data_IF_378251411494
#
_entry.id   IF_378251411494
#
_cell.length_a   1.000
_cell.length_b   1.000
_cell.length_c   1.000
_cell.angle_alpha   90.00
_cell.angle_beta   90.00
_cell.angle_gamma   90.00
#
_symmetry.space_group_name_H-M   'P 1'
#
loop_
_entity.id
_entity.type
_entity.pdbx_description
1 polymer ?
#
# COMPACT_ATOMS: atom_id res chain seq x y z
N UNK A 1 -11.64 -10.65 25.48
CA UNK A 1 -13.06 -10.59 26.23
C UNK A 1 -13.79 -9.35 26.21
N UNK A 2 -13.53 -8.55 27.36
CA UNK A 2 -13.96 -7.14 26.82
C UNK A 2 -14.00 -6.37 25.76
N UNK A 3 -13.00 -6.10 24.89
CA UNK A 3 -12.20 -5.34 24.06
C UNK A 3 -13.59 -5.63 22.49
N UNK A 4 -13.44 -6.85 22.46
CA UNK A 4 -13.88 -7.54 21.54
C UNK A 4 -15.62 -7.59 21.48
N UNK A 5 -15.96 -7.66 22.23
CA UNK A 5 -17.77 -7.55 22.45
C UNK A 5 -18.28 -6.02 22.30
N UNK A 6 -17.12 -5.33 22.39
CA UNK A 6 -17.90 -3.90 22.58
C UNK A 6 -17.54 -3.29 21.14
N UNK A 7 -16.49 -3.61 20.33
CA UNK A 7 -16.47 -3.96 19.04
C UNK A 7 -17.57 -4.35 17.58
N UNK A 8 -17.90 -5.65 18.37
CA UNK A 8 -18.33 -6.05 17.12
C UNK A 8 -20.09 -5.57 17.77
N UNK A 9 -20.53 -5.52 18.94
CA UNK A 9 -21.75 -4.46 19.50
C UNK A 9 -21.79 -3.45 18.70
N UNK A 10 -21.20 -2.76 19.08
CA UNK A 10 -20.60 -1.30 18.36
C UNK A 10 -20.51 -1.50 16.49
N UNK A 11 -20.66 -2.43 16.22
CA UNK A 11 -20.78 -2.40 14.33
C UNK A 11 -19.64 -1.88 13.81
N UNK A 12 -18.55 -1.70 14.84
CA UNK A 12 -17.41 -0.85 13.96
C UNK A 12 -16.29 -2.17 13.00
N UNK A 13 -16.88 -2.89 12.93
CA UNK A 13 -16.11 -4.27 11.85
C UNK A 13 -16.91 -5.11 11.36
N UNK A 14 -16.91 -4.28 9.92
CA UNK A 14 -17.92 -4.53 9.05
C UNK A 14 -17.71 -5.71 8.37
N UNK A 15 -16.48 -5.76 8.05
CA UNK A 15 -16.15 -6.94 7.22
C UNK A 15 -14.41 -7.24 7.10
N UNK A 16 -13.77 -7.84 7.03
CA UNK A 16 -12.54 -8.57 7.42
C UNK A 16 -11.87 -9.13 5.93
N UNK A 17 -10.37 -8.40 5.28
CA UNK A 17 -10.38 -8.33 4.70
C UNK A 17 -8.84 -9.20 4.09
N UNK A 18 -8.95 -10.08 3.74
CA UNK A 18 -7.66 -11.29 3.51
C UNK A 18 -6.94 -10.79 2.09
N UNK A 19 -6.03 -9.90 2.54
CA UNK A 19 -5.14 -10.08 1.14
C UNK A 19 -3.96 -10.58 1.23
N UNK A 20 -3.73 -11.31 0.07
CA UNK A 20 -2.53 -12.24 -0.18
C UNK A 20 -1.66 -11.40 -1.33
N UNK A 21 -0.50 -11.28 -1.68
CA UNK A 21 0.64 -11.14 -2.27
C UNK A 21 1.57 -12.37 -2.69
N UNK A 22 1.49 -12.57 -3.98
CA UNK A 22 2.82 -13.55 -4.55
C UNK A 22 3.35 -13.02 -5.32
N UNK A 23 4.98 -13.12 -5.31
CA UNK A 23 5.67 -12.46 -6.15
C UNK A 23 5.91 -13.71 -7.07
N UNK A 24 6.14 -13.81 -8.05
CA UNK A 24 6.58 -14.78 -8.97
C UNK A 24 7.99 -14.79 -9.46
N UNK A 25 9.12 -14.17 -8.90
CA UNK A 25 10.31 -14.10 -9.57
C UNK A 25 11.73 -13.95 -8.11
N UNK A 26 11.16 -11.99 -7.26
CA UNK A 26 11.93 -12.03 -6.44
C UNK A 26 10.86 -11.48 -5.41
N UNK A 27 10.98 -12.13 -4.12
CA UNK A 27 10.48 -11.63 -2.85
C UNK A 27 11.81 -10.59 -2.11
N UNK A 28 10.87 -9.38 -2.89
CA UNK A 28 11.97 -7.94 -1.88
C UNK A 28 11.53 -7.91 -0.44
N UNK A 29 12.29 -7.94 0.18
CA UNK A 29 12.45 -7.54 1.09
C UNK A 29 12.09 -6.29 1.71
N UNK A 30 12.85 -5.09 0.97
CA UNK A 30 12.74 -4.05 1.43
C UNK A 30 12.53 -3.06 -0.32
N UNK A 31 12.35 -1.94 0.00
CA UNK A 31 12.03 -0.98 -0.70
C UNK A 31 13.03 -0.37 -1.65
N UNK A 32 14.21 -0.39 -0.06
CA UNK A 32 15.97 -0.06 -0.94
C UNK A 32 16.42 -0.81 -2.01
N UNK A 33 16.04 -1.87 -1.65
CA UNK A 33 16.47 -3.11 -2.73
C UNK A 33 16.18 -2.94 -3.91
N UNK A 34 14.56 -2.59 -3.88
CA UNK A 34 13.92 -2.16 -5.23
C UNK A 34 15.20 -1.63 -6.16
N UNK A 35 15.39 -0.12 -5.15
CA UNK A 35 15.78 0.98 -5.88
C UNK A 35 17.55 0.83 -6.28
N UNK A 36 18.42 -0.52 -5.44
CA UNK A 36 19.30 -0.45 -5.77
C UNK A 36 19.78 -1.12 -6.71
N UNK A 37 18.93 -2.26 -6.76
CA UNK A 37 19.53 -3.67 -7.38
C UNK A 37 18.56 -3.63 -8.67
N UNK A 38 17.38 -2.95 -8.80
CA UNK A 38 16.46 -3.03 -9.48
C UNK A 38 15.74 -3.93 -10.10
N UNK A 39 15.87 -4.48 -9.05
CA UNK A 39 14.93 -5.83 -9.05
C UNK A 39 13.17 -5.70 -8.60
N UNK A 40 12.75 -5.28 -9.80
CA UNK A 40 11.18 -4.90 -9.74
C UNK A 40 10.91 -6.76 -10.04
N UNK A 41 9.84 -7.04 -9.08
CA UNK A 41 9.38 -8.37 -9.40
C UNK A 41 8.51 -8.02 -10.73
N UNK A 42 8.78 -9.09 -11.89
CA UNK A 42 8.11 -8.81 -12.71
C UNK A 42 6.66 -8.93 -13.31
N UNK A 43 6.17 -9.76 -12.49
CA UNK A 43 4.68 -10.00 -12.27
C UNK A 43 4.57 -10.28 -10.48
N UNK A 44 3.43 -9.45 -9.94
CA UNK A 44 2.54 -9.59 -8.56
C UNK A 44 1.19 -10.27 -8.81
N UNK A 45 0.97 -10.76 -7.80
CA UNK A 45 -0.70 -11.08 -7.91
C UNK A 45 -0.70 -11.25 -6.79
N UNK A 46 -1.94 -10.31 -6.72
CA UNK A 46 -2.82 -10.07 -5.71
C UNK A 46 -4.30 -10.62 -5.54
N UNK A 47 -4.56 -11.46 -4.58
CA UNK A 47 -5.56 -12.36 -4.03
C UNK A 47 -6.48 -11.48 -2.72
N UNK A 48 -7.61 -10.84 -3.14
CA UNK A 48 -8.12 -10.48 -1.80
C UNK A 48 -9.20 -10.68 -1.83
N UNK A 49 -9.39 -11.09 -0.34
CA UNK A 49 -10.89 -12.13 -0.17
C UNK A 49 -11.98 -11.48 0.47
N UNK A 50 -13.15 -11.40 0.34
CA UNK A 50 -13.75 -10.17 1.74
C UNK A 50 -14.09 -11.47 2.88
N UNK A 51 -14.56 -11.38 3.82
CA UNK A 51 -15.31 -11.88 4.91
C UNK A 51 -15.81 -11.46 5.99
N UNK A 52 -17.52 -11.59 5.61
CA UNK A 52 -18.37 -10.60 6.41
C UNK A 52 -17.70 -11.10 7.81
N UNK A 53 -18.10 -9.73 8.94
CA UNK A 53 -17.77 -9.83 10.37
C UNK A 53 -18.42 -10.87 10.84
N UNK A 54 -20.00 -10.96 10.22
CA UNK A 54 -21.49 -11.86 10.84
C UNK A 54 -20.84 -13.12 10.67
N UNK A 55 -19.71 -13.87 9.70
CA UNK A 55 -19.74 -15.70 9.75
C UNK A 55 -18.17 -15.52 10.47
N UNK A 56 -17.55 -14.70 11.66
CA UNK A 56 -16.79 -15.33 12.43
C UNK A 56 -17.39 -15.57 13.79
N UNK A 57 -16.41 -17.09 14.23
CA UNK A 57 -16.84 -17.93 15.33
C UNK A 57 -16.66 -16.54 16.67
N UNK A 58 -18.05 -16.29 16.99
CA UNK A 58 -18.10 -15.76 18.44
C UNK A 58 -17.13 -16.24 19.73
N UNK A 59 -16.81 -17.36 19.83
CA UNK A 59 -16.09 -17.61 20.98
C UNK A 59 -14.50 -17.60 20.23
N UNK A 60 -13.70 -17.39 21.70
CA UNK A 60 -12.48 -16.60 21.34
C UNK A 60 -11.41 -17.76 20.55
N UNK A 61 -11.48 -19.16 21.47
CA UNK A 61 -11.20 -20.22 21.06
C UNK A 61 -11.53 -21.02 19.49
N UNK A 62 -12.50 -20.70 19.40
CA UNK A 62 -13.12 -20.94 17.76
C UNK A 62 -12.71 -20.07 16.75
N UNK A 63 -12.53 -18.54 17.40
CA UNK A 63 -11.76 -17.67 16.13
C UNK A 63 -9.87 -17.87 15.64
N UNK A 64 -10.22 -18.50 17.29
CA UNK A 64 -8.41 -18.60 17.25
C UNK A 64 -8.02 -19.88 16.13
N UNK A 65 -8.76 -20.74 15.70
CA UNK A 65 -9.03 -22.29 15.03
C UNK A 65 -8.91 -21.87 14.00
N UNK A 66 -10.12 -21.07 13.68
CA UNK A 66 -10.79 -20.36 12.55
C UNK A 66 -9.26 -19.84 11.79
N UNK A 67 -8.88 -19.01 12.63
CA UNK A 67 -7.60 -18.00 11.71
C UNK A 67 -6.51 -19.19 11.64
N UNK A 68 -6.07 -19.86 12.09
CA UNK A 68 -5.52 -20.70 12.05
C UNK A 68 -5.18 -22.06 11.01
N UNK A 69 -6.42 -22.48 10.88
CA UNK A 69 -7.08 -22.60 9.73
C UNK A 69 -6.92 -21.87 8.07
N UNK A 70 -7.34 -20.80 8.36
CA UNK A 70 -7.30 -19.72 7.27
C UNK A 70 -5.92 -19.47 7.24
N UNK A 71 -5.16 -19.00 7.98
CA UNK A 71 -3.73 -19.41 7.37
C UNK A 71 -3.03 -20.26 6.73
N UNK A 72 -3.20 -21.82 7.34
CA UNK A 72 -2.95 -22.98 6.60
C UNK A 72 -3.36 -22.85 5.21
N UNK A 73 -4.68 -22.76 4.83
CA UNK A 73 -4.97 -22.72 3.88
C UNK A 73 -4.47 -21.72 2.85
N UNK A 74 -3.91 -20.66 2.93
CA UNK A 74 -3.08 -19.55 2.23
C UNK A 74 -1.60 -19.80 1.93
N UNK A 75 -1.13 -20.17 3.16
CA UNK A 75 0.14 -21.04 3.47
C UNK A 75 0.23 -22.22 1.82
N UNK A 76 -1.11 -23.43 2.43
CA UNK A 76 -0.81 -24.33 0.99
C UNK A 76 -1.45 -23.80 -0.16
N UNK A 77 -2.02 -22.85 -0.16
CA UNK A 77 -2.57 -22.01 -1.95
C UNK A 77 -1.24 -21.52 -2.62
N UNK A 78 0.03 -21.05 -1.20
CA UNK A 78 0.90 -20.09 -1.99
C UNK A 78 1.97 -21.22 -2.21
N UNK A 79 2.45 -22.45 -1.27
CA UNK A 79 2.88 -23.36 -1.81
C UNK A 79 2.42 -24.21 -3.18
N UNK A 80 1.12 -24.05 -3.80
CA UNK A 80 0.90 -24.91 -5.09
C UNK A 80 1.38 -23.85 -6.09
N UNK A 81 1.22 -22.58 -5.82
CA UNK A 81 1.61 -21.28 -6.62
C UNK A 81 3.44 -21.71 -6.98
N UNK A 82 3.85 -21.43 -6.27
CA UNK A 82 5.37 -21.55 -6.23
C UNK A 82 6.22 -22.98 -6.32
N UNK A 83 5.16 -23.69 -6.51
CA UNK A 83 5.31 -25.53 -7.28
C UNK A 83 5.07 -25.44 -8.63
N UNK A 84 4.24 -24.62 -9.86
CA UNK A 84 4.11 -24.15 -10.60
C UNK A 84 5.69 -23.82 -11.48
N UNK A 85 5.53 -24.77 -12.43
CA UNK A 85 7.13 -24.69 -13.45
C UNK A 85 7.28 -23.78 -13.73
N UNK A 86 6.50 -23.74 -14.27
CA UNK A 86 6.33 -21.87 -15.35
C UNK A 86 5.46 -21.11 -14.65
N UNK A 87 6.81 -19.97 -14.40
CA UNK A 87 6.62 -18.38 -13.76
C UNK A 87 6.17 -17.40 -14.58
N UNK A 88 5.69 -18.44 -15.64
CA UNK A 88 4.47 -17.27 -16.75
C UNK A 88 3.17 -17.80 -16.23
N UNK A 89 2.76 -18.88 -16.31
CA UNK A 89 1.74 -19.22 -16.14
C UNK A 89 1.15 -19.38 -14.82
N UNK A 90 1.74 -18.97 -13.52
CA UNK A 90 1.03 -19.05 -12.06
C UNK A 90 0.08 -18.24 -12.18
N UNK A 91 -0.72 -19.24 -11.84
CA UNK A 91 -2.18 -18.01 -11.46
C UNK A 91 -2.50 -18.53 -9.76
N UNK A 92 -2.31 -18.09 -8.93
CA UNK A 92 -3.35 -18.43 -7.69
C UNK A 92 -5.05 -18.48 -7.81
N UNK A 93 -5.21 -19.75 -7.51
CA UNK A 93 -6.79 -20.07 -7.28
C UNK A 93 -7.53 -19.11 -7.18
N UNK A 94 -8.44 -19.28 -8.10
CA UNK A 94 -9.16 -18.30 -8.75
C UNK A 94 -10.77 -18.79 -7.55
N UNK A 95 -11.57 -17.83 -7.09
CA UNK A 95 -12.84 -18.35 -6.40
C UNK A 95 -13.92 -18.10 -7.41
N UNK A 96 -14.92 -19.52 -8.14
CA UNK A 96 -15.71 -18.92 -8.96
C UNK A 96 -16.34 -17.81 -9.34
N UNK A 97 -16.54 -16.76 -8.25
CA UNK A 97 -17.30 -15.89 -8.51
C UNK A 97 -16.36 -14.15 -8.03
N UNK A 98 -15.00 -14.66 -8.42
CA UNK A 98 -13.97 -13.52 -8.03
C UNK A 98 -13.50 -12.59 -9.26
N UNK A 99 -13.59 -11.94 -9.04
CA UNK A 99 -13.37 -10.29 -10.03
C UNK A 99 -11.84 -10.21 -10.41
N UNK A 100 -11.81 -10.70 -11.48
CA UNK A 100 -9.91 -9.80 -12.02
C UNK A 100 -10.36 -8.65 -12.67
N UNK A 101 -9.40 -7.92 -11.43
CA UNK A 101 -9.35 -6.68 -11.87
C UNK A 101 -8.19 -6.41 -13.27
N UNK A 102 -8.41 -6.67 -14.43
CA UNK A 102 -8.03 -6.43 -15.46
C UNK A 102 -8.16 -4.76 -15.74
N UNK A 103 -6.78 -4.54 -15.92
CA UNK A 103 -6.76 -3.18 -16.37
C UNK A 103 -6.97 -2.76 -17.94
N UNK A 104 -8.77 -2.84 -18.04
CA UNK A 104 -9.29 -2.50 -19.19
C UNK A 104 -8.96 -1.26 -20.00
N UNK A 105 -8.81 -2.06 -21.84
CA UNK A 105 -8.23 -1.13 -22.54
C UNK A 105 -8.64 0.57 -22.33
N UNK A 106 -10.15 1.18 -21.69
CA UNK A 106 -10.46 1.99 -21.44
C UNK A 106 -10.06 2.89 -20.04
N UNK A 107 -9.73 2.18 -19.28
CA UNK A 107 -9.18 2.49 -17.54
C UNK A 107 -7.62 2.91 -18.37
N UNK A 108 -6.93 2.41 -18.85
CA UNK A 108 -5.44 3.06 -19.45
C UNK A 108 -5.43 3.80 -20.57
N UNK A 109 -6.53 4.11 -20.85
CA UNK A 109 -6.68 5.56 -21.94
C UNK A 109 -7.05 6.36 -21.37
N UNK A 110 -7.77 6.55 -19.80
CA UNK A 110 -7.82 7.71 -19.11
C UNK A 110 -6.64 8.18 -18.54
N UNK A 111 -5.90 7.04 -17.82
CA UNK A 111 -4.82 6.90 -17.44
C UNK A 111 -4.02 7.98 -17.92
N UNK A 112 -3.49 7.71 -18.95
CA UNK A 112 -2.66 8.44 -20.33
C UNK A 112 -3.07 10.14 -20.45
N UNK A 113 -4.25 9.85 -20.72
CA UNK A 113 -5.00 11.22 -20.38
C UNK A 113 -4.75 11.98 -19.48
N UNK A 114 -5.34 11.71 -18.29
CA UNK A 114 -5.07 12.37 -17.42
C UNK A 114 -3.55 12.60 -16.97
N UNK A 115 -2.30 11.65 -17.05
CA UNK A 115 -1.02 11.60 -17.15
C UNK A 115 -0.85 12.89 -18.19
N UNK A 116 -1.13 12.80 -19.40
CA UNK A 116 -0.96 14.01 -20.46
C UNK A 116 -1.31 15.08 -19.86
N UNK A 117 -2.01 15.13 -19.57
CA UNK A 117 -3.16 16.31 -18.62
C UNK A 117 -1.99 17.29 -17.40
N UNK A 118 -1.98 16.39 -16.86
CA UNK A 118 -0.99 17.01 -15.65
C UNK A 118 0.78 17.12 -15.94
N UNK A 119 1.07 16.87 -16.98
CA UNK A 119 2.17 16.97 -18.04
C UNK A 119 2.63 18.35 -18.45
N UNK A 120 1.07 18.46 -19.38
CA UNK A 120 1.50 19.94 -20.05
C UNK A 120 0.70 20.92 -18.87
N UNK A 121 -0.25 20.84 -18.09
CA UNK A 121 -0.45 21.48 -16.84
C UNK A 121 1.55 22.45 -16.53
N UNK A 122 2.03 21.09 -15.51
CA UNK A 122 3.04 21.31 -15.28
C UNK A 122 4.21 22.42 -16.10
N UNK A 123 3.97 21.85 -17.39
CA UNK A 123 5.06 22.40 -18.58
C UNK A 123 4.22 23.69 -18.54
N UNK A 124 3.56 23.83 -18.42
CA UNK A 124 3.09 25.81 -18.60
C UNK A 124 2.98 26.69 -17.85
N UNK A 125 3.36 25.72 -16.36
CA UNK A 125 3.30 26.75 -15.33
C UNK A 125 4.74 26.69 -15.08
N UNK A 126 5.67 25.91 -15.51
CA UNK A 126 7.24 25.53 -15.93
C UNK A 126 7.15 27.18 -16.99
N UNK A 127 7.09 27.48 -17.78
CA UNK A 127 7.37 27.85 -18.83
C UNK A 127 6.58 29.57 -18.30
N UNK A 128 5.75 29.53 -17.57
CA UNK A 128 5.61 31.19 -16.92
C UNK A 128 6.95 30.92 -15.75
N UNK A 129 6.78 30.19 -14.89
CA UNK A 129 7.81 30.74 -13.94
C UNK A 129 9.42 31.40 -14.40
N UNK A 130 9.92 30.55 -16.19
CA UNK A 130 11.21 31.00 -16.50
C UNK A 130 10.61 32.54 -17.47
N UNK A 131 9.56 32.78 -17.86
CA UNK A 131 9.39 34.12 -18.73
C UNK A 131 9.07 35.24 -17.62
N UNK A 132 8.73 35.16 -16.30
CA UNK A 132 8.02 36.15 -15.73
C UNK A 132 9.08 36.00 -14.52
N UNK A 133 10.29 37.12 -14.20
CA UNK A 133 11.70 37.05 -13.96
C UNK A 133 10.98 37.30 -11.98
N UNK A 134 9.47 38.16 -12.01
CA UNK A 134 8.81 38.07 -10.62
C UNK A 134 8.63 37.39 -10.06
N UNK A 135 8.06 36.01 -10.78
CA UNK A 135 7.28 34.78 -10.20
C UNK A 135 8.62 33.75 -9.85
N UNK A 136 9.85 34.30 -10.70
CA UNK A 136 10.43 33.24 -10.49
C UNK A 136 11.27 33.16 -9.01
N UNK A 137 11.94 34.44 -8.52
CA UNK A 137 11.93 35.61 -7.78
C UNK A 137 11.37 35.00 -6.59
N UNK A 138 9.88 35.03 -6.58
CA UNK A 138 8.79 34.55 -5.46
C UNK A 138 9.23 33.48 -5.17
N UNK A 139 8.93 31.88 -6.04
CA UNK A 139 9.76 31.13 -6.58
C UNK A 139 10.48 30.33 -5.09
N UNK A 140 11.83 30.63 -5.63
CA UNK A 140 13.23 31.01 -4.77
C UNK A 140 12.97 31.05 -3.94
N UNK A 141 12.51 32.41 -3.14
CA UNK A 141 12.26 33.15 -2.48
C UNK A 141 11.43 31.67 -1.48
N UNK A 142 10.18 31.14 -1.45
CA UNK A 142 9.21 29.91 -1.09
C UNK A 142 9.78 28.80 -1.00
N UNK A 143 10.71 28.40 -1.67
CA UNK A 143 11.93 27.27 -1.35
C UNK A 143 12.84 27.39 -0.99
N UNK A 144 13.40 28.82 -0.79
CA UNK A 144 14.60 28.94 0.51
C UNK A 144 14.06 28.82 1.79
N UNK A 145 12.91 29.53 2.25
CA UNK A 145 11.90 29.55 3.02
C UNK A 145 11.40 28.51 3.49
N UNK A 146 11.33 27.59 2.58
CA UNK A 146 10.80 25.78 2.76
C UNK A 146 11.77 24.98 3.40
N UNK A 147 13.24 25.69 2.67
CA UNK A 147 14.01 24.57 3.08
C UNK A 147 14.31 25.06 4.43
N UNK A 148 14.87 26.56 4.50
CA UNK A 148 15.16 27.28 5.86
C UNK A 148 14.95 26.41 7.13
N UNK A 149 12.66 26.10 7.02
CA UNK A 149 12.04 25.98 7.77
C UNK A 149 12.41 24.86 7.83
N UNK A 150 12.61 23.54 6.80
CA UNK A 150 12.86 22.26 7.28
C UNK A 150 14.23 22.24 7.94
N UNK A 151 15.25 22.82 7.57
CA UNK A 151 16.68 22.64 8.43
C UNK A 151 16.70 23.26 9.96
N UNK A 152 15.70 24.06 10.40
CA UNK A 152 15.61 25.17 11.41
C UNK A 152 14.57 24.22 12.34
N UNK A 153 13.74 23.89 11.38
CA UNK A 153 12.64 23.31 12.84
C UNK A 153 12.57 21.40 12.47
N UNK A 154 14.27 20.81 11.66
CA UNK A 154 14.34 19.77 12.19
C UNK A 154 13.84 18.70 10.88
N UNK A 155 12.79 19.13 10.39
CA UNK A 155 12.41 18.21 8.94
C UNK A 155 11.43 17.52 9.54
N UNK A 156 10.67 17.32 8.92
CA UNK A 156 9.29 16.00 9.14
C UNK A 156 9.87 14.93 10.13
N UNK A 157 11.07 14.32 10.03
CA UNK A 157 11.94 13.35 10.82
C UNK A 157 12.17 13.60 12.19
N UNK A 158 12.91 14.85 12.89
CA UNK A 158 12.96 15.31 13.90
C UNK A 158 12.02 15.04 15.15
N UNK A 159 10.38 15.66 13.76
CA UNK A 159 9.32 15.90 14.44
C UNK A 159 8.70 14.23 15.03
N UNK A 160 9.19 13.28 14.23
CA UNK A 160 8.84 11.77 14.34
C UNK A 160 9.41 11.24 15.41
N UNK A 161 10.86 11.14 15.49
CA UNK A 161 11.72 10.96 16.87
C UNK A 161 11.55 11.70 17.93
N UNK A 162 11.32 13.13 17.92
CA UNK A 162 10.84 13.40 19.53
C UNK A 162 9.62 12.98 19.57
N UNK A 163 8.77 12.63 18.84
CA UNK A 163 6.89 12.21 19.52
C UNK A 163 7.34 10.73 19.73
N UNK A 164 8.60 9.69 18.96
CA UNK A 164 8.31 8.29 19.39
C UNK A 164 9.13 8.31 20.66
N UNK A 165 10.28 9.25 20.70
CA UNK A 165 11.13 9.56 22.21
C UNK A 165 9.76 10.02 23.05
N UNK A 166 9.23 10.74 23.36
CA UNK A 166 8.38 11.27 24.08
C UNK A 166 7.36 9.84 24.19
N UNK A 167 6.95 8.99 23.81
CA UNK A 167 6.17 7.90 23.51
C UNK A 167 7.10 6.86 24.73
N UNK A 168 8.08 6.88 24.51
CA UNK A 168 9.12 5.71 25.35
C UNK A 168 8.98 5.96 26.49
N UNK A 169 9.61 7.71 26.92
CA UNK A 169 9.47 8.00 28.26
C UNK A 169 8.62 7.98 29.01
N UNK A 170 7.01 7.93 28.38
CA UNK A 170 5.96 8.04 29.31
C UNK A 170 5.50 6.65 29.96
N UNK A 171 6.25 5.65 29.68
CA UNK A 171 6.51 3.94 29.68
C UNK A 171 7.23 3.39 30.46
N UNK A 172 8.72 4.32 31.10
CA UNK A 172 9.52 3.88 31.85
C UNK A 172 8.73 4.54 33.49
#
# INVERSE_FOLDING_TARGET
>A
CYYREYTLSAGYIKHVYDVTVAYADSIVQSEVDLLKLGACPRSVHFDVRKVDAASLPEDDEELAKWLVELWRKKEDRLEQFYAQESIWDRTLDMEPDAAVFNVTTHSRAIQCLVAAFWIFLTMAWMHIFITYSLQFSLAMLTFSLFIGAQVIYGGIEWLAVNVAANRGTLKS
#
